data_IF_807397625294
#
_entry.id   IF_807397625294
#
_cell.length_a   1.000
_cell.length_b   1.000
_cell.length_c   1.000
_cell.angle_alpha   90.00
_cell.angle_beta   90.00
_cell.angle_gamma   90.00
#
_symmetry.space_group_name_H-M   'P 1'
#
loop_
_entity.id
_entity.type
_entity.pdbx_description
1 polymer ?
#
# COMPACT_ATOMS: atom_id res chain seq x y z
N UNK A 1 -46.95 -16.52 -74.20
CA UNK A 1 -47.03 -17.21 -72.83
C UNK A 1 -47.09 -16.20 -72.07
N UNK A 2 -46.80 -15.33 -71.81
CA UNK A 2 -46.90 -14.34 -70.97
C UNK A 2 -48.06 -13.32 -71.16
N UNK A 3 -48.40 -12.70 -72.61
CA UNK A 3 -49.28 -12.31 -73.30
C UNK A 3 -50.60 -12.78 -73.16
N UNK A 4 -51.15 -13.95 -73.36
CA UNK A 4 -52.28 -14.95 -73.12
C UNK A 4 -52.53 -14.37 -71.09
N UNK A 5 -52.00 -14.04 -70.22
CA UNK A 5 -52.10 -13.74 -69.29
C UNK A 5 -52.93 -12.63 -68.73
N UNK A 6 -52.66 -11.85 -69.69
CA UNK A 6 -52.79 -10.19 -69.49
C UNK A 6 -54.10 -10.05 -70.24
N UNK A 7 -54.05 -10.37 -71.21
CA UNK A 7 -54.90 -10.57 -72.61
C UNK A 7 -56.44 -11.73 -72.85
N UNK A 8 -57.69 -11.47 -73.17
CA UNK A 8 -58.66 -11.77 -73.44
C UNK A 8 -58.55 -12.62 -74.86
N UNK A 9 -59.58 -13.83 -74.70
CA UNK A 9 -59.89 -14.00 -76.52
C UNK A 9 -60.10 -13.02 -77.38
N UNK A 10 -60.58 -11.89 -76.78
CA UNK A 10 -61.38 -10.40 -77.56
C UNK A 10 -60.11 -9.60 -77.28
N UNK A 11 -58.90 -9.45 -77.14
CA UNK A 11 -58.36 -8.67 -77.37
C UNK A 11 -58.10 -7.67 -76.06
N UNK A 12 -59.32 -7.72 -75.03
CA UNK A 12 -59.60 -7.14 -73.97
C UNK A 12 -58.74 -7.50 -72.45
N UNK A 13 -57.75 -6.01 -71.68
CA UNK A 13 -56.91 -6.50 -70.76
C UNK A 13 -57.41 -6.41 -69.55
N UNK A 14 -57.01 -8.30 -68.89
CA UNK A 14 -57.69 -8.55 -67.83
C UNK A 14 -57.00 -7.87 -66.93
N UNK A 15 -57.78 -6.66 -66.47
CA UNK A 15 -57.22 -5.75 -65.36
C UNK A 15 -56.54 -6.51 -63.58
N UNK A 16 -57.65 -7.75 -63.72
CA UNK A 16 -57.79 -8.42 -62.52
C UNK A 16 -56.29 -9.45 -62.21
N UNK A 17 -55.94 -10.11 -63.30
CA UNK A 17 -55.07 -11.15 -63.77
C UNK A 17 -53.65 -10.21 -63.24
N UNK A 18 -53.57 -8.89 -64.19
CA UNK A 18 -52.38 -8.00 -63.82
C UNK A 18 -52.56 -7.50 -62.35
N UNK A 19 -53.65 -7.25 -61.49
CA UNK A 19 -53.66 -6.93 -60.08
C UNK A 19 -53.12 -8.30 -59.42
N UNK A 20 -53.27 -9.66 -59.71
CA UNK A 20 -52.84 -10.86 -59.04
C UNK A 20 -51.51 -10.99 -59.11
N UNK A 21 -51.07 -10.82 -60.54
CA UNK A 21 -49.56 -10.60 -60.78
C UNK A 21 -48.48 -9.83 -59.80
N UNK A 22 -49.08 -8.45 -59.88
CA UNK A 22 -48.86 -7.70 -59.18
C UNK A 22 -48.68 -8.17 -57.25
N UNK A 23 -49.52 -8.30 -57.09
CA UNK A 23 -50.03 -8.54 -55.88
C UNK A 23 -49.43 -9.98 -54.89
N UNK A 24 -49.11 -10.90 -55.74
CA UNK A 24 -48.14 -12.13 -56.07
C UNK A 24 -46.96 -11.92 -55.56
N UNK A 25 -46.06 -10.86 -56.36
CA UNK A 25 -44.71 -9.64 -56.69
C UNK A 25 -45.04 -9.25 -55.08
N UNK A 26 -45.80 -8.37 -54.62
CA UNK A 26 -45.61 -7.70 -53.45
C UNK A 26 -45.47 -8.12 -52.26
N UNK A 27 -46.50 -9.42 -52.21
CA UNK A 27 -46.68 -10.97 -51.27
C UNK A 27 -44.79 -11.14 -50.90
N UNK A 28 -44.24 -11.41 -52.32
CA UNK A 28 -43.21 -12.65 -51.82
C UNK A 28 -41.74 -11.52 -51.39
N UNK A 29 -41.86 -10.40 -52.20
CA UNK A 29 -41.09 -9.36 -51.71
C UNK A 29 -41.51 -8.92 -50.28
N UNK A 30 -42.25 -9.10 -49.35
CA UNK A 30 -42.99 -8.54 -48.16
C UNK A 30 -42.98 -9.56 -47.13
N UNK A 31 -42.53 -11.35 -47.83
CA UNK A 31 -41.98 -12.21 -47.44
C UNK A 31 -40.57 -12.60 -47.11
N UNK A 32 -39.73 -11.58 -48.16
CA UNK A 32 -38.21 -11.64 -47.94
C UNK A 32 -38.02 -10.93 -46.67
N UNK A 33 -38.73 -9.30 -46.80
CA UNK A 33 -38.15 -8.38 -46.43
C UNK A 33 -38.48 -9.20 -44.75
N UNK A 34 -39.98 -9.21 -44.62
CA UNK A 34 -39.88 -9.86 -43.50
C UNK A 34 -38.61 -10.62 -42.36
N UNK A 35 -38.49 -11.87 -43.27
CA UNK A 35 -37.61 -12.82 -42.97
C UNK A 35 -35.96 -11.82 -42.95
N UNK A 36 -35.84 -11.09 -43.91
CA UNK A 36 -34.22 -10.61 -43.48
C UNK A 36 -34.46 -9.56 -42.09
N UNK A 37 -35.68 -8.96 -42.19
CA UNK A 37 -35.88 -8.45 -40.82
C UNK A 37 -35.84 -8.98 -39.68
N UNK A 38 -36.76 -10.31 -39.33
CA UNK A 38 -36.32 -10.95 -38.59
C UNK A 38 -35.29 -11.76 -38.15
N UNK A 39 -34.28 -12.44 -39.63
CA UNK A 39 -33.04 -12.03 -39.19
C UNK A 39 -31.81 -11.25 -38.34
N UNK A 40 -31.98 -10.18 -38.43
CA UNK A 40 -31.56 -8.58 -38.02
C UNK A 40 -31.87 -8.48 -36.72
N UNK A 41 -33.34 -9.19 -36.61
CA UNK A 41 -33.75 -9.13 -35.25
C UNK A 41 -32.93 -10.02 -33.77
N UNK A 42 -33.08 -10.97 -34.61
CA UNK A 42 -32.38 -12.40 -33.59
C UNK A 42 -31.03 -11.82 -33.46
N UNK A 43 -30.33 -11.50 -34.44
CA UNK A 43 -29.00 -11.32 -34.29
C UNK A 43 -28.62 -9.93 -33.50
N UNK A 44 -29.48 -9.33 -33.53
CA UNK A 44 -29.56 -7.67 -32.59
C UNK A 44 -29.94 -8.14 -31.41
N UNK A 45 -30.61 -9.06 -30.63
CA UNK A 45 -31.03 -9.56 -29.53
C UNK A 45 -29.71 -10.50 -28.79
N UNK A 46 -29.24 -11.42 -29.89
CA UNK A 46 -28.08 -11.89 -29.38
C UNK A 46 -27.05 -10.93 -29.24
N UNK A 47 -26.31 -9.97 -30.11
CA UNK A 47 -25.70 -8.85 -29.49
C UNK A 47 -25.92 -7.91 -28.08
N UNK A 48 -26.91 -7.80 -28.30
CA UNK A 48 -27.63 -7.00 -26.95
C UNK A 48 -27.11 -8.23 -25.94
N UNK A 49 -27.63 -9.51 -25.83
CA UNK A 49 -27.51 -10.32 -24.75
C UNK A 49 -26.00 -10.48 -24.81
N UNK A 50 -25.26 -10.77 -25.44
CA UNK A 50 -23.59 -10.83 -25.38
C UNK A 50 -22.98 -9.32 -24.72
N UNK A 51 -23.80 -8.38 -24.90
CA UNK A 51 -23.12 -7.43 -24.29
C UNK A 51 -23.70 -6.87 -22.95
N UNK A 52 -24.61 -7.08 -22.54
CA UNK A 52 -25.56 -7.19 -21.20
C UNK A 52 -24.54 -8.43 -20.40
N UNK A 53 -23.90 -9.46 -20.73
CA UNK A 53 -23.36 -10.29 -20.05
C UNK A 53 -21.63 -9.79 -19.86
N UNK A 54 -21.12 -9.20 -20.71
CA UNK A 54 -19.87 -8.26 -20.76
C UNK A 54 -20.00 -7.47 -19.70
N UNK A 55 -21.31 -6.72 -19.58
CA UNK A 55 -21.63 -5.58 -18.62
C UNK A 55 -21.40 -6.14 -17.04
N UNK A 56 -22.24 -7.30 -17.37
CA UNK A 56 -22.63 -8.26 -16.14
C UNK A 56 -21.29 -8.51 -15.23
N UNK A 57 -20.34 -8.69 -15.72
CA UNK A 57 -18.80 -9.63 -16.02
C UNK A 57 -17.87 -8.47 -15.43
N UNK A 58 -18.09 -7.48 -16.33
CA UNK A 58 -17.14 -6.31 -15.76
C UNK A 58 -17.66 -5.29 -14.28
N UNK A 59 -19.21 -5.17 -14.26
CA UNK A 59 -19.66 -5.01 -12.98
C UNK A 59 -19.61 -5.80 -11.36
N UNK A 60 -19.34 -6.95 -11.84
CA UNK A 60 -18.90 -8.16 -11.20
C UNK A 60 -17.67 -8.12 -10.46
N UNK A 61 -16.62 -7.97 -11.42
CA UNK A 61 -15.11 -7.71 -11.47
C UNK A 61 -14.82 -6.31 -10.83
N UNK A 62 -15.49 -5.62 -11.23
CA UNK A 62 -15.54 -4.15 -10.78
C UNK A 62 -15.87 -4.75 -9.38
N UNK A 63 -16.79 -4.83 -8.65
CA UNK A 63 -17.22 -5.03 -7.45
C UNK A 63 -16.30 -5.81 -6.67
N UNK A 64 -15.80 -7.05 -7.11
CA UNK A 64 -15.03 -7.71 -6.13
C UNK A 64 -13.79 -6.99 -5.80
N UNK A 65 -13.09 -6.51 -6.75
CA UNK A 65 -11.65 -5.54 -7.03
C UNK A 65 -12.16 -4.44 -5.72
N UNK A 66 -13.32 -3.76 -5.68
CA UNK A 66 -13.25 -2.53 -4.60
C UNK A 66 -13.46 -3.46 -3.29
N UNK A 67 -14.06 -4.41 -3.44
CA UNK A 67 -14.38 -5.25 -1.77
C UNK A 67 -12.40 -5.62 -1.73
N UNK A 68 -12.16 -6.02 -2.56
CA UNK A 68 -10.71 -6.64 -2.19
C UNK A 68 -10.00 -4.92 -1.72
N UNK A 69 -9.79 -3.99 -2.17
CA UNK A 69 -8.82 -2.77 -2.47
C UNK A 69 -9.39 -2.38 -0.82
N UNK A 70 -11.26 -2.84 -0.41
CA UNK A 70 -11.38 -1.93 1.13
C UNK A 70 -10.72 -2.97 1.63
N UNK A 71 -10.89 -4.14 1.97
CA UNK A 71 -9.88 -5.47 2.66
C UNK A 71 -8.17 -4.86 2.92
N UNK A 72 -8.10 -4.69 1.35
CA UNK A 72 -6.21 -4.57 1.86
C UNK A 72 -5.88 -2.78 2.38
N UNK A 73 -6.80 -2.09 2.27
CA UNK A 73 -6.78 -0.84 3.09
C UNK A 73 -7.78 -0.73 4.51
N UNK A 74 -8.09 -1.54 4.57
CA UNK A 74 -8.62 -1.68 6.19
C UNK A 74 -7.40 -2.35 7.02
N UNK A 75 -6.80 -3.56 6.45
CA UNK A 75 -5.83 -4.53 7.20
C UNK A 75 -4.41 -3.84 7.05
N UNK A 76 -4.51 -2.58 6.28
CA UNK A 76 -2.99 -1.70 6.30
C UNK A 76 -3.13 -1.16 7.74
N UNK A 77 -4.21 -0.23 7.65
CA UNK A 77 -4.93 0.88 8.24
C UNK A 77 -4.48 -0.29 10.19
N UNK A 78 -5.29 -1.43 9.97
CA UNK A 78 -5.09 -1.83 11.27
C UNK A 78 -3.95 -2.13 11.69
N UNK A 79 -2.70 -2.91 10.47
CA UNK A 79 -1.28 -3.06 11.01
C UNK A 79 -0.99 -1.90 11.11
N UNK A 80 -1.06 -0.75 10.66
CA UNK A 80 -0.40 0.82 10.36
C UNK A 80 -0.59 1.39 12.42
N UNK A 81 -1.81 0.87 12.92
CA UNK A 81 -2.22 1.60 13.88
C UNK A 81 -1.74 0.68 15.35
N UNK A 82 -2.11 -0.99 14.94
CA UNK A 82 -1.22 -1.55 15.96
C UNK A 82 0.46 -1.31 16.09
N UNK A 83 1.07 -1.07 15.54
CA UNK A 83 2.51 -0.79 15.27
C UNK A 83 3.00 0.71 15.94
N UNK A 84 2.02 1.64 15.63
CA UNK A 84 2.33 2.72 16.48
C UNK A 84 1.34 2.48 17.67
N UNK A 85 0.81 1.92 18.12
CA UNK A 85 0.52 1.50 19.62
C UNK A 85 1.59 1.19 20.07
N UNK A 86 2.04 0.08 19.93
CA UNK A 86 4.16 -0.31 20.34
C UNK A 86 4.22 0.79 20.72
N UNK A 87 4.13 1.88 20.10
CA UNK A 87 5.61 2.89 20.68
C UNK A 87 4.85 3.66 21.66
N UNK A 88 3.89 3.44 22.33
CA UNK A 88 2.96 3.90 22.98
C UNK A 88 3.56 3.12 24.59
N UNK A 89 3.83 4.32 25.90
CA UNK A 89 4.25 3.28 26.80
C UNK A 89 3.57 2.88 27.50
N UNK A 90 2.14 3.00 27.71
CA UNK A 90 1.52 2.31 28.43
C UNK A 90 0.96 0.98 27.75
N UNK A 91 1.57 0.40 26.74
CA UNK A 91 0.86 -0.64 25.99
C UNK A 91 1.57 -2.20 26.45
N UNK A 92 0.84 -2.87 26.53
CA UNK A 92 1.40 -4.21 26.71
C UNK A 92 1.47 -5.44 24.89
N UNK A 93 3.01 -5.16 25.20
CA UNK A 93 3.36 -5.50 23.77
C UNK A 93 2.54 -6.94 23.71
N UNK A 94 2.62 -8.28 24.39
CA UNK A 94 2.14 -9.53 23.89
C UNK A 94 0.89 -9.51 23.46
N UNK A 95 -0.22 -8.54 23.91
CA UNK A 95 -1.45 -8.87 23.72
C UNK A 95 -1.42 -7.57 22.05
N UNK A 96 -0.91 -7.16 21.69
CA UNK A 96 -0.67 -6.56 20.20
C UNK A 96 0.18 -7.15 19.79
N UNK A 97 1.18 -8.09 20.02
CA UNK A 97 2.00 -8.81 19.49
C UNK A 97 1.25 -9.88 18.51
N UNK A 98 0.50 -10.40 19.19
CA UNK A 98 -0.38 -11.62 18.68
C UNK A 98 -1.32 -11.00 17.50
N UNK A 99 -1.80 -9.81 17.78
CA UNK A 99 -2.89 -9.07 16.97
C UNK A 99 -1.92 -8.76 15.57
N UNK A 100 -0.74 -7.95 15.86
CA UNK A 100 -0.44 -7.74 14.12
C UNK A 100 0.13 -8.86 13.72
N UNK A 101 0.46 -10.19 14.33
CA UNK A 101 0.91 -11.28 13.83
C UNK A 101 -0.46 -11.65 12.96
N UNK A 102 -1.09 -11.89 13.25
CA UNK A 102 -2.76 -12.23 13.09
C UNK A 102 -2.94 -11.23 11.32
N UNK A 103 -2.63 -9.52 12.03
CA UNK A 103 -3.19 -9.10 10.98
C UNK A 103 -2.51 -9.04 9.53
N UNK A 104 -1.14 -9.09 9.94
CA UNK A 104 0.06 -9.16 8.92
C UNK A 104 -0.16 -10.32 8.35
N UNK A 105 -0.35 -11.74 8.61
CA UNK A 105 -0.14 -12.86 8.00
C UNK A 105 -1.82 -12.61 6.58
N UNK A 106 -3.27 -12.09 7.28
CA UNK A 106 -4.27 -12.06 6.66
C UNK A 106 -3.48 -10.87 5.74
N UNK A 107 -2.86 -9.45 6.07
CA UNK A 107 -2.45 -8.74 5.09
C UNK A 107 -1.66 -9.00 4.09
N UNK A 108 -0.69 -9.93 4.33
CA UNK A 108 0.22 -10.60 3.13
C UNK A 108 -0.62 -11.81 1.99
N UNK A 109 -1.57 -12.38 2.71
CA UNK A 109 -2.49 -13.36 1.81
C UNK A 109 -3.32 -12.38 0.40
N UNK A 110 -3.56 -10.85 1.16
CA UNK A 110 -3.93 -10.36 -0.13
C UNK A 110 -2.91 -10.10 -0.91
N UNK A 111 -1.58 -9.74 -1.19
CA UNK A 111 -0.30 -10.45 -1.72
C UNK A 111 0.13 -11.38 -2.29
N UNK A 112 -0.64 -12.17 -2.45
CA UNK A 112 -0.54 -13.53 -3.21
C UNK A 112 0.87 -13.85 -3.73
N UNK A 113 2.40 -14.00 -3.42
CA UNK A 113 3.07 -14.51 -4.43
C UNK A 113 4.16 -15.20 -3.94
N UNK A 114 4.61 -16.35 -4.73
CA UNK A 114 5.79 -16.85 -4.19
C UNK A 114 6.89 -16.05 -4.57
N UNK A 115 7.47 -16.05 -3.18
CA UNK A 115 8.86 -15.63 -2.38
C UNK A 115 9.73 -16.26 -3.32
N UNK A 116 10.79 -14.86 -3.80
CA UNK A 116 11.87 -15.38 -4.80
C UNK A 116 13.27 -15.29 -3.95
N UNK A 117 13.87 -15.57 -4.03
CA UNK A 117 15.09 -15.57 -3.08
C UNK A 117 15.95 -14.24 -3.51
N UNK A 118 15.61 -13.24 -4.66
CA UNK A 118 15.98 -11.85 -5.17
C UNK A 118 15.56 -11.21 -4.12
N UNK A 119 14.19 -11.32 -4.04
CA UNK A 119 13.72 -9.93 -3.13
C UNK A 119 14.04 -9.60 -1.34
N UNK A 120 14.60 -11.12 -1.07
CA UNK A 120 15.50 -11.10 0.90
C UNK A 120 16.86 -10.40 0.51
N UNK A 121 17.16 -10.66 -0.44
CA UNK A 121 18.73 -9.45 -0.63
C UNK A 121 18.39 -8.17 -1.02
N UNK A 122 16.91 -7.66 -1.77
CA UNK A 122 16.58 -6.61 -1.61
C UNK A 122 15.57 -5.59 -0.96
N UNK A 123 15.30 -6.38 0.08
CA UNK A 123 14.80 -5.52 1.32
C UNK A 123 14.77 -6.67 2.79
N UNK A 124 15.65 -5.95 3.77
CA UNK A 124 16.17 -6.66 4.53
C UNK A 124 16.17 -5.87 5.85
N UNK A 125 16.29 -5.76 7.15
CA UNK A 125 16.96 -5.26 8.25
C UNK A 125 18.22 -5.08 8.53
N UNK A 126 18.55 -3.96 8.77
CA UNK A 126 19.99 -3.61 9.48
C UNK A 126 19.86 -2.61 10.04
N UNK A 127 20.49 -2.99 11.81
CA UNK A 127 20.62 -1.68 12.61
C UNK A 127 19.09 -1.00 12.54
N UNK A 128 18.32 -1.47 12.95
CA UNK A 128 16.88 -1.06 13.38
C UNK A 128 16.22 0.09 12.26
N UNK A 129 16.31 -0.50 10.79
CA UNK A 129 16.38 0.06 9.49
C UNK A 129 16.09 -0.92 8.66
N UNK A 130 14.81 -0.60 8.07
CA UNK A 130 14.76 -1.58 6.79
C UNK A 130 15.52 -0.89 5.56
N UNK A 131 16.22 -1.80 5.12
CA UNK A 131 17.05 -1.15 3.65
C UNK A 131 16.32 -1.67 2.31
N UNK A 132 16.03 -0.62 1.62
CA UNK A 132 15.48 -1.29 0.71
C UNK A 132 16.20 -1.03 -0.29
N UNK A 133 16.13 -2.07 -1.31
CA UNK A 133 17.70 -1.57 -3.31
C UNK A 133 17.28 -0.77 -3.64
N UNK A 134 17.69 0.25 -4.40
CA UNK A 134 17.12 1.00 -5.63
C UNK A 134 16.62 0.25 -6.15
N UNK A 135 16.73 -0.82 -7.16
CA UNK A 135 16.05 -1.71 -7.83
C UNK A 135 14.40 -1.84 -7.52
N UNK A 136 14.45 -2.18 -5.86
CA UNK A 136 13.10 -2.98 -4.97
C UNK A 136 12.22 -1.31 -4.75
N UNK A 137 12.91 -0.29 -4.91
CA UNK A 137 12.24 0.67 -4.70
C UNK A 137 11.93 1.08 -6.15
N UNK A 138 12.02 1.11 -6.87
CA UNK A 138 11.54 1.62 -8.14
C UNK A 138 11.00 0.55 -8.81
N UNK A 139 10.51 -0.83 -8.03
CA UNK A 139 9.38 -1.55 -8.59
C UNK A 139 8.28 -0.93 -7.75
N UNK A 140 8.50 -0.91 -6.31
CA UNK A 140 7.16 -0.92 -5.46
C UNK A 140 6.62 0.62 -5.28
N UNK A 141 7.10 1.73 -5.79
CA UNK A 141 6.83 3.38 -6.14
C UNK A 141 6.32 3.18 -7.35
N UNK A 142 6.33 1.75 -8.64
CA UNK A 142 6.16 2.71 -9.99
C UNK A 142 4.88 3.01 -9.90
N UNK A 143 4.46 3.75 -10.18
CA UNK A 143 3.02 4.51 -10.22
C UNK A 143 2.18 3.61 -11.45
N UNK A 144 3.02 3.88 -12.56
CA UNK A 144 1.67 3.10 -14.07
C UNK A 144 1.43 1.63 -13.61
N UNK A 145 1.79 1.11 -12.94
CA UNK A 145 1.43 -0.58 -13.13
C UNK A 145 2.28 -1.07 -11.67
N UNK A 146 1.45 -2.30 -11.23
CA UNK A 146 1.40 -3.21 -10.60
C UNK A 146 2.29 -4.45 -10.56
N UNK A 147 2.81 -4.54 -11.50
CA UNK A 147 3.36 -5.79 -12.27
C UNK A 147 4.64 -5.90 -11.17
N UNK A 148 4.91 -6.94 -10.77
CA UNK A 148 6.16 -7.73 -9.37
C UNK A 148 6.02 -6.73 -8.01
N UNK A 149 4.96 -6.18 -7.85
CA UNK A 149 4.84 -5.86 -6.22
C UNK A 149 4.35 -6.44 -5.78
N UNK A 150 3.91 -7.35 -5.27
CA UNK A 150 3.26 -8.39 -4.33
C UNK A 150 4.43 -8.69 -3.69
N UNK A 151 5.51 -9.31 -4.37
CA UNK A 151 6.76 -10.30 -3.29
C UNK A 151 7.41 -9.46 -2.78
N UNK A 152 7.42 -8.01 -3.41
CA UNK A 152 8.09 -6.83 -2.21
C UNK A 152 7.41 -6.35 -1.64
N UNK A 153 5.72 -6.12 -1.51
CA UNK A 153 5.53 -5.49 -0.64
C UNK A 153 5.10 -6.64 0.69
N UNK A 154 4.51 -8.12 0.46
CA UNK A 154 4.72 -8.97 1.33
C UNK A 154 6.08 -8.84 2.17
N UNK A 155 7.63 -8.85 1.30
CA UNK A 155 8.74 -8.83 2.13
C UNK A 155 9.11 -7.42 3.04
N UNK A 156 8.45 -6.59 2.54
CA UNK A 156 7.94 -4.97 2.98
C UNK A 156 7.56 -5.62 4.38
N UNK A 157 6.02 -5.76 4.67
CA UNK A 157 5.48 -6.22 5.41
C UNK A 157 6.10 -7.50 6.78
N UNK A 158 7.34 -8.47 6.12
CA UNK A 158 7.56 -9.06 7.08
C UNK A 158 8.49 -8.31 7.72
N UNK A 159 9.31 -7.47 7.22
CA UNK A 159 10.26 -6.75 7.84
C UNK A 159 9.41 -5.53 8.55
N UNK A 160 8.41 -5.20 8.33
CA UNK A 160 8.48 -3.93 9.05
C UNK A 160 7.22 -4.73 10.66
N UNK A 161 7.22 -6.32 10.94
CA UNK A 161 7.23 -6.76 11.75
C UNK A 161 7.56 -7.07 12.36
N UNK A 162 8.95 -7.18 11.96
CA UNK A 162 10.24 -8.61 12.41
C UNK A 162 10.86 -7.07 13.38
N UNK A 163 11.52 -5.38 13.02
CA UNK A 163 11.38 -4.32 13.18
C UNK A 163 11.04 -4.22 14.70
N UNK A 164 9.48 -4.66 15.03
CA UNK A 164 9.10 -4.40 15.82
C UNK A 164 9.32 -5.85 17.14
N UNK A 165 9.53 -6.46 16.40
CA UNK A 165 9.73 -8.36 17.54
C UNK A 165 10.77 -7.81 18.82
N UNK A 166 10.22 -8.54 19.83
CA UNK A 166 10.72 -8.57 20.84
C UNK A 166 10.33 -7.42 21.80
N UNK A 167 9.86 -6.65 21.39
CA UNK A 167 9.42 -5.07 21.98
C UNK A 167 10.79 -4.12 21.65
N UNK A 168 11.55 -4.46 20.35
CA UNK A 168 12.64 -3.76 20.56
C UNK A 168 12.66 -2.45 20.70
N UNK A 169 11.24 -1.67 20.17
CA UNK A 169 10.50 -0.53 19.70
C UNK A 169 11.26 0.27 21.52
N UNK A 170 10.39 -0.46 22.27
CA UNK A 170 10.30 -0.09 23.85
C UNK A 170 11.43 -0.37 24.64
N UNK A 171 11.91 -1.07 24.37
CA UNK A 171 14.14 -1.50 24.45
C UNK A 171 14.84 -0.67 24.13
N UNK A 172 14.62 0.39 23.54
CA UNK A 172 15.35 1.45 22.79
C UNK A 172 14.80 2.48 23.02
N UNK A 173 13.81 2.86 23.48
CA UNK A 173 13.29 3.76 24.15
C UNK A 173 13.53 3.80 26.06
N UNK A 174 13.77 3.03 26.16
CA UNK A 174 14.43 2.44 27.66
C UNK A 174 15.46 2.97 27.80
N UNK A 175 16.72 2.37 27.11
CA UNK A 175 17.93 2.69 26.69
C UNK A 175 17.92 4.63 26.86
N UNK A 176 17.02 5.38 25.86
CA UNK A 176 17.14 6.64 25.82
C UNK A 176 16.83 6.86 27.41
N UNK A 177 15.54 6.51 28.32
CA UNK A 177 15.45 7.15 29.35
C UNK A 177 16.77 6.85 30.10
N UNK A 178 17.41 5.72 30.16
CA UNK A 178 18.09 5.42 30.88
C UNK A 178 19.45 5.78 30.92
N UNK A 179 19.57 6.79 29.54
CA UNK A 179 21.07 7.76 29.64
C UNK A 179 20.08 9.10 29.95
N UNK A 180 18.98 9.20 29.97
CA UNK A 180 18.57 10.73 30.39
C UNK A 180 18.45 10.81 31.79
N UNK A 181 17.77 9.42 32.50
CA UNK A 181 18.48 9.30 34.14
C UNK A 181 19.90 9.80 34.63
N UNK A 182 20.27 9.20 34.09
CA UNK A 182 21.98 8.77 33.77
C UNK A 182 22.50 10.24 34.09
N UNK A 183 22.15 11.15 33.06
CA UNK A 183 22.25 12.55 33.04
C UNK A 183 22.14 13.31 34.31
N UNK A 184 20.88 13.27 34.42
CA UNK A 184 19.95 14.33 35.34
C UNK A 184 20.73 13.54 36.96
N UNK A 185 20.89 12.22 36.70
CA UNK A 185 21.26 12.06 38.37
C UNK A 185 22.78 12.73 38.37
N UNK A 186 23.32 12.68 37.66
CA UNK A 186 25.16 13.72 37.29
C UNK A 186 24.88 14.99 37.31
N UNK A 187 23.47 15.83 37.07
CA UNK A 187 23.41 17.35 37.33
C UNK A 187 22.94 17.08 38.61
N UNK A 188 22.44 16.24 39.28
CA UNK A 188 21.76 16.60 41.07
C UNK A 188 23.03 16.63 41.72
N UNK A 189 24.12 14.99 40.90
CA UNK A 189 25.17 15.00 42.18
C UNK A 189 26.35 16.21 41.94
N UNK A 190 26.02 17.22 41.15
CA UNK A 190 27.25 17.82 40.92
C UNK A 190 26.63 19.38 40.98
N UNK A 191 25.22 19.34 41.38
CA UNK A 191 24.75 20.92 41.68
C UNK A 191 25.20 21.91 42.61
N UNK A 192 25.93 21.11 43.76
CA UNK A 192 26.51 22.29 44.24
C UNK A 192 27.73 23.04 44.01
N UNK A 193 28.57 22.19 43.87
CA UNK A 193 29.71 22.44 42.96
C UNK A 193 29.43 22.98 41.84
N UNK A 194 28.75 23.24 40.61
CA UNK A 194 28.35 23.99 39.53
C UNK A 194 27.87 25.34 40.13
N UNK A 195 27.12 25.20 41.07
CA UNK A 195 26.37 26.63 42.09
C UNK A 195 27.67 27.30 42.41
N UNK A 196 28.45 26.66 43.02
CA UNK A 196 29.47 27.34 43.50
C UNK A 196 30.81 28.29 43.11
N UNK A 197 30.86 27.87 41.44
CA UNK A 197 32.18 28.30 40.92
C UNK A 197 31.21 29.40 39.94
N UNK A 198 32.29 30.52 39.24
CA UNK A 198 31.91 30.82 38.79
C UNK A 198 32.05 30.27 37.01
N UNK A 199 31.15 30.84 36.17
CA UNK A 199 31.67 30.20 34.84
C UNK A 199 33.10 30.12 34.08
N UNK A 200 33.93 31.24 34.79
CA UNK A 200 35.22 31.40 34.01
C UNK A 200 36.60 30.59 34.77
N UNK A 201 35.69 30.36 35.93
CA UNK A 201 36.52 29.07 37.06
C UNK A 201 36.17 27.81 36.11
N UNK A 202 35.28 27.54 35.95
CA UNK A 202 34.48 25.74 35.01
C UNK A 202 35.16 25.83 34.02
N UNK A 203 35.38 26.76 32.86
CA UNK A 203 36.00 27.08 31.58
C UNK A 203 37.79 26.14 32.22
N UNK A 204 38.01 27.37 32.90
CA UNK A 204 39.56 27.01 33.22
C UNK A 204 39.76 25.48 33.57
N UNK A 205 39.10 25.11 34.83
CA UNK A 205 39.03 23.63 34.90
C UNK A 205 38.85 22.50 33.64
N UNK A 206 37.57 22.75 33.00
CA UNK A 206 37.25 22.25 31.49
C UNK A 206 38.48 22.11 30.63
N UNK A 207 39.17 23.18 30.58
CA UNK A 207 40.40 23.36 29.56
C UNK A 207 41.97 22.46 30.66
N UNK A 208 41.67 22.18 31.64
CA UNK A 208 42.95 21.79 32.51
C UNK A 208 43.24 20.40 31.90
N UNK A 209 44.31 19.57 31.93
CA UNK A 209 44.63 18.61 31.79
C UNK A 209 44.07 17.22 32.50
N UNK A 210 43.25 15.96 32.44
CA UNK A 210 42.94 15.45 33.57
C UNK A 210 43.98 15.11 34.45
N UNK A 211 45.16 14.80 33.88
CA UNK A 211 46.39 14.76 35.03
C UNK A 211 46.80 15.75 36.22
N UNK A 212 46.31 16.94 35.69
CA UNK A 212 46.16 17.90 36.70
C UNK A 212 45.29 18.37 37.46
N UNK A 213 44.09 17.54 37.16
CA UNK A 213 42.95 17.54 38.31
C UNK A 213 42.97 16.49 39.79
N UNK A 214 42.71 17.34 40.57
CA UNK A 214 42.21 16.54 42.27
C UNK A 214 40.87 16.92 42.29
N UNK A 215 40.43 15.91 43.21
CA UNK A 215 39.25 16.23 44.01
C UNK A 215 38.13 16.32 42.94
N UNK A 216 37.13 17.46 43.48
CA UNK A 216 36.38 17.89 43.28
C UNK A 216 35.95 18.75 41.77
N UNK A 217 37.47 19.04 41.45
CA UNK A 217 37.54 19.77 39.91
C UNK A 217 37.76 17.96 38.86
N UNK A 218 38.31 17.23 39.36
CA UNK A 218 38.72 15.53 38.84
C UNK A 218 36.74 15.84 38.58
N UNK A 219 36.45 15.40 39.53
CA UNK A 219 34.79 14.96 39.37
C UNK A 219 33.64 15.40 38.53
N UNK A 220 33.89 16.60 38.89
CA UNK A 220 33.43 18.08 37.54
C UNK A 220 34.13 17.36 36.23
N UNK A 221 34.92 17.92 35.72
CA UNK A 221 35.34 16.91 34.32
C UNK A 221 35.18 15.20 34.14
N UNK A 222 34.94 14.80 34.97
CA UNK A 222 34.14 13.59 34.64
C UNK A 222 33.07 13.31 34.25
N UNK A 223 31.99 14.12 35.05
CA UNK A 223 30.95 13.97 34.97
C UNK A 223 30.64 14.79 33.59
N UNK A 224 30.95 16.26 33.20
CA UNK A 224 30.84 16.67 32.29
C UNK A 224 31.38 16.05 31.11
N UNK A 225 32.46 14.96 30.66
CA UNK A 225 33.02 14.22 29.55
C UNK A 225 31.64 12.53 29.74
N UNK A 226 31.05 12.50 30.74
CA UNK A 226 30.22 11.56 30.93
C UNK A 226 28.89 11.79 30.43
N UNK A 227 28.55 12.83 30.67
CA UNK A 227 26.89 14.40 30.21
C UNK A 227 27.13 13.89 28.55
N UNK A 228 28.42 14.42 28.13
CA UNK A 228 28.92 14.66 26.49
C UNK A 228 28.52 13.21 25.73
N UNK A 229 29.05 12.16 26.69
CA UNK A 229 28.94 10.57 26.31
C UNK A 229 27.64 9.97 26.19
N UNK A 230 26.74 10.35 27.35
CA UNK A 230 24.94 10.12 26.98
C UNK A 230 24.40 10.83 26.29
N UNK A 231 24.91 11.94 25.91
CA UNK A 231 24.55 12.94 25.08
C UNK A 231 24.19 12.84 23.23
N UNK A 232 25.79 11.79 23.33
CA UNK A 232 25.59 11.41 22.06
C UNK A 232 25.44 9.68 21.50
N UNK A 233 25.31 9.29 22.70
CA UNK A 233 24.40 8.12 23.04
C UNK A 233 22.51 8.16 22.51
N UNK A 234 22.15 9.38 23.30
CA UNK A 234 21.25 9.04 22.99
C UNK A 234 20.34 9.97 21.22
N UNK A 235 21.16 10.37 20.76
CA UNK A 235 20.91 10.91 19.93
C UNK A 235 21.79 9.81 18.52
N UNK A 236 22.65 9.17 19.28
CA UNK A 236 22.84 7.71 18.01
C UNK A 236 21.54 6.74 17.85
N UNK A 237 20.56 6.71 18.83
CA UNK A 237 19.88 5.74 19.36
C UNK A 237 18.12 6.41 19.05
N UNK A 238 18.32 7.71 19.10
CA UNK A 238 16.94 8.91 18.73
C UNK A 238 16.77 8.40 16.71
N UNK A 239 18.11 8.20 16.38
CA UNK A 239 18.32 7.96 14.46
C UNK A 239 17.54 6.76 14.53
N UNK A 240 17.35 5.51 15.31
CA UNK A 240 16.69 4.61 15.94
C UNK A 240 15.15 4.36 15.47
N UNK A 241 14.84 5.45 16.36
CA UNK A 241 13.36 5.49 16.78
C UNK A 241 12.78 6.27 15.38
N UNK A 242 13.65 7.21 14.98
CA UNK A 242 12.97 7.96 13.42
C UNK A 242 13.04 7.38 12.36
N UNK A 243 13.85 6.04 12.40
CA UNK A 243 13.76 4.83 11.16
C UNK A 243 12.25 4.19 11.42
N UNK A 244 11.79 3.57 12.43
CA UNK A 244 10.26 3.08 12.71
C UNK A 244 9.08 3.84 11.91
N UNK A 245 9.37 5.41 12.47
CA UNK A 245 8.56 6.22 11.29
C UNK A 245 8.16 5.99 10.02
N UNK A 246 9.78 6.34 9.54
CA UNK A 246 10.23 6.02 8.17
C UNK A 246 9.61 4.84 7.70
N UNK A 247 10.08 3.78 8.37
CA UNK A 247 9.30 2.48 7.62
C UNK A 247 7.74 2.30 7.49
N UNK A 248 7.20 2.61 8.23
CA UNK A 248 5.50 3.02 8.54
C UNK A 248 4.96 4.03 6.97
N UNK A 249 5.99 5.08 7.14
CA UNK A 249 5.51 6.09 6.15
C UNK A 249 5.62 5.92 4.53
N UNK A 250 6.89 5.16 4.89
CA UNK A 250 7.01 4.37 3.43
C UNK A 250 6.59 3.40 2.66
N UNK A 251 6.12 2.19 3.85
CA UNK A 251 5.14 1.42 3.38
C UNK A 251 3.54 1.58 3.16
N UNK A 252 3.10 2.85 3.99
CA UNK A 252 1.94 3.61 3.58
C UNK A 252 1.63 4.30 2.72
N UNK A 253 2.82 4.71 1.80
CA UNK A 253 2.98 5.71 0.72
C UNK A 253 2.90 3.97 -0.69
N UNK A 254 3.57 3.05 -0.34
CA UNK A 254 3.43 1.76 -1.11
C UNK A 254 2.00 1.17 -1.17
N UNK A 255 1.60 1.22 -0.38
CA UNK A 255 -0.10 1.02 -0.13
C UNK A 255 -0.55 1.48 -0.82
N UNK A 256 -0.77 3.22 0.05
CA UNK A 256 -1.42 3.94 -1.48
C UNK A 256 -1.09 3.97 -2.94
N UNK A 257 0.12 4.27 -3.44
CA UNK A 257 0.46 4.12 -4.68
C UNK A 257 -0.23 2.94 -5.57
N UNK A 258 0.11 1.36 -4.81
CA UNK A 258 -0.61 0.16 -5.05
C UNK A 258 -2.41 0.09 -5.58
N UNK A 259 -2.64 0.86 -4.56
CA UNK A 259 -4.82 1.02 -4.02
C UNK A 259 -4.86 2.06 -5.15
N UNK A 260 -4.57 3.07 -5.43
CA UNK A 260 -4.71 4.06 -6.39
C UNK A 260 -4.70 3.25 -7.84
N UNK A 261 -3.73 2.31 -8.57
CA UNK A 261 -3.36 1.71 -9.62
C UNK A 261 -4.99 0.79 -9.55
N UNK A 262 -5.19 0.22 -8.56
CA UNK A 262 -6.27 -1.35 -8.65
C UNK A 262 -7.81 -0.52 -8.40
N UNK A 263 -7.32 1.01 -8.07
CA UNK A 263 -8.85 1.49 -7.91
C UNK A 263 -9.69 2.19 -9.71
N UNK A 264 -7.81 2.56 -10.57
CA UNK A 264 -8.31 3.10 -11.69
C UNK A 264 -8.48 1.93 -12.63
N UNK A 265 -8.56 0.55 -12.47
CA UNK A 265 -8.39 -0.26 -12.79
C UNK A 265 -9.82 -0.64 -12.82
N UNK A 266 -10.27 -0.53 -11.15
CA UNK A 266 -12.05 -1.14 -11.26
C UNK A 266 -12.77 0.17 -11.55
N UNK A 267 -12.64 1.02 -11.60
CA UNK A 267 -13.35 2.37 -12.66
C UNK A 267 -13.57 1.52 -13.97
N UNK A 268 -12.67 1.13 -14.30
CA UNK A 268 -12.54 0.75 -16.37
C UNK A 268 -13.06 -0.79 -16.24
N UNK A 269 -13.78 -1.29 -15.32
CA UNK A 269 -14.30 -2.93 -15.39
C UNK A 269 -13.10 -3.87 -15.71
N UNK A 270 -12.04 -3.74 -14.89
CA UNK A 270 -10.63 -4.64 -15.52
C UNK A 270 -10.43 -5.17 -14.21
#
# INVERSE_FOLDING_TARGET
MLEALFWDHNGDFQSATAAAAVALIGAIISAVFSWLSYKNSVKTAERQYIMEQKKIDANLKAKARIEWISGVRDKTSELVSLLLSLQKEKTVFYEQWLEIEKVSELLKLYFNSKMNKKVNSEIYIEQNKIIISETATSIVLKENNNINKHAYIKKYIECLVELYKDDNYKNISNKIRFYHDSINKLYEDNFEYWMSHEQSELEKIKNTPPEKLEGEDYDYVAAEKNIEHYQRKIKDIEVSLTNYHKAIDFFTTVISLYLKIEWDKAKEGQ
#
